data_IF_532114439777
#
_entry.id   IF_532114439777
#
_cell.length_a   1.000
_cell.length_b   1.000
_cell.length_c   1.000
_cell.angle_alpha   90.00
_cell.angle_beta   90.00
_cell.angle_gamma   90.00
#
_symmetry.space_group_name_H-M   'P 1'
#
loop_
_entity.id
_entity.type
_entity.pdbx_description
1 polymer ?
#
# COMPACT_ATOMS: atom_id res chain seq x y z
N UNK A 1 -3.36 -1.87 14.35
CA UNK A 1 -4.93 -2.12 14.54
C UNK A 1 -5.61 -1.52 15.42
N UNK A 2 -6.68 -0.31 15.45
CA UNK A 2 -7.02 -0.07 16.88
C UNK A 2 -7.62 -0.81 17.71
N UNK A 3 -7.29 -0.34 19.07
CA UNK A 3 -7.42 -0.55 20.25
C UNK A 3 -9.31 -1.00 20.38
N UNK A 4 -9.93 -1.64 21.28
CA UNK A 4 -10.98 -1.46 21.34
C UNK A 4 -11.58 -0.47 22.25
N UNK A 5 -11.13 0.26 22.86
CA UNK A 5 -11.78 1.23 23.26
C UNK A 5 -11.65 2.71 21.70
N UNK A 6 -10.42 2.74 21.03
CA UNK A 6 -10.14 3.44 20.16
C UNK A 6 -11.56 3.08 19.18
N UNK A 7 -11.80 1.70 18.78
CA UNK A 7 -12.64 1.30 17.60
C UNK A 7 -13.99 1.84 18.04
N UNK A 8 -14.78 1.51 19.61
CA UNK A 8 -15.89 2.19 20.41
C UNK A 8 -16.17 3.76 20.17
N UNK A 9 -14.64 4.32 20.58
CA UNK A 9 -15.25 5.96 20.15
C UNK A 9 -14.98 6.10 18.29
N UNK A 10 -14.35 5.74 17.61
CA UNK A 10 -14.82 5.57 16.36
C UNK A 10 -15.90 5.07 15.92
N UNK A 11 -16.55 4.38 15.68
CA UNK A 11 -18.17 3.65 15.67
C UNK A 11 -19.09 4.77 16.84
N UNK A 12 -19.30 5.11 18.14
CA UNK A 12 -19.86 6.39 18.36
C UNK A 12 -19.83 7.72 17.90
N UNK A 13 -18.78 8.11 17.35
CA UNK A 13 -18.50 9.53 16.69
C UNK A 13 -19.19 9.38 15.41
N UNK A 14 -18.17 8.40 14.35
CA UNK A 14 -18.89 8.34 12.90
C UNK A 14 -20.16 7.62 12.61
N UNK A 15 -20.43 6.70 13.61
CA UNK A 15 -21.81 5.76 12.98
C UNK A 15 -22.98 5.85 13.62
N UNK A 16 -22.97 6.72 15.05
CA UNK A 16 -23.71 7.13 15.54
C UNK A 16 -23.92 8.48 15.87
N UNK A 17 -22.97 9.36 15.21
CA UNK A 17 -23.22 10.69 15.44
C UNK A 17 -23.12 11.53 16.58
N UNK A 18 -22.63 10.93 17.90
CA UNK A 18 -22.35 11.43 18.85
C UNK A 18 -21.75 12.68 19.01
N UNK A 19 -21.57 13.50 20.11
CA UNK A 19 -20.79 14.77 20.70
C UNK A 19 -19.64 13.91 21.01
N UNK A 20 -18.32 14.79 21.39
CA UNK A 20 -17.73 13.96 22.12
C UNK A 20 -18.27 14.19 23.53
N UNK A 21 -18.96 15.07 23.93
CA UNK A 21 -19.47 15.08 25.49
C UNK A 21 -19.94 13.86 25.45
N UNK A 22 -20.97 13.37 25.24
CA UNK A 22 -22.11 12.33 24.77
C UNK A 22 -21.30 11.09 24.60
N UNK A 23 -19.92 10.77 24.11
CA UNK A 23 -18.99 9.86 23.89
C UNK A 23 -18.93 9.42 25.24
N UNK A 24 -17.84 10.95 25.94
CA UNK A 24 -17.48 10.47 27.16
C UNK A 24 -18.47 10.12 28.16
N UNK A 25 -19.51 10.47 28.06
CA UNK A 25 -20.46 9.99 29.12
C UNK A 25 -21.02 8.51 29.00
N UNK A 26 -20.95 8.24 27.76
CA UNK A 26 -21.00 6.62 27.45
C UNK A 26 -19.82 5.81 27.89
N UNK A 27 -18.76 6.21 27.54
CA UNK A 27 -17.48 5.48 28.02
C UNK A 27 -16.97 5.64 29.21
N UNK A 28 -17.73 6.57 30.35
CA UNK A 28 -16.95 7.17 31.52
C UNK A 28 -15.48 7.53 31.62
N UNK A 29 -14.89 8.19 30.39
CA UNK A 29 -13.42 9.01 30.38
C UNK A 29 -14.16 10.45 30.25
N UNK A 30 -12.62 10.77 29.96
CA UNK A 30 -13.30 13.13 29.94
C UNK A 30 -13.46 13.04 28.57
N UNK A 31 -13.53 14.27 27.92
CA UNK A 31 -14.13 14.67 26.42
C UNK A 31 -12.58 14.71 25.72
N UNK A 32 -11.60 15.23 26.82
CA UNK A 32 -10.22 15.49 26.16
C UNK A 32 -9.50 13.80 25.73
N UNK A 33 -9.89 12.74 26.51
CA UNK A 33 -9.57 11.60 26.34
C UNK A 33 -10.39 10.74 25.44
N UNK A 34 -11.26 11.14 24.65
CA UNK A 34 -12.33 11.01 23.54
C UNK A 34 -11.51 11.27 22.45
N UNK A 35 -11.21 12.59 22.55
CA UNK A 35 -10.68 13.38 21.51
C UNK A 35 -9.32 12.94 21.11
N UNK A 36 -8.50 12.30 22.18
CA UNK A 36 -7.44 11.50 21.92
C UNK A 36 -8.15 10.64 21.44
N UNK A 37 -8.21 9.62 21.54
CA UNK A 37 -8.59 8.39 20.87
C UNK A 37 -9.14 8.52 19.45
N UNK A 38 -10.24 9.38 19.07
CA UNK A 38 -10.33 9.70 18.13
C UNK A 38 -9.21 9.93 16.74
N UNK A 39 -8.68 11.02 17.38
CA UNK A 39 -7.69 11.43 16.85
C UNK A 39 -6.07 10.38 16.18
N UNK A 40 -6.30 9.98 17.44
CA UNK A 40 -4.87 8.24 17.30
C UNK A 40 -5.48 7.26 16.06
N UNK A 41 -6.77 7.06 16.70
CA UNK A 41 -7.41 6.23 15.88
C UNK A 41 -7.51 6.46 14.05
N UNK A 42 -7.51 8.22 13.63
CA UNK A 42 -7.46 8.26 12.65
C UNK A 42 -6.53 8.48 11.82
N UNK A 43 -5.12 8.56 12.93
CA UNK A 43 -3.99 8.73 12.27
C UNK A 43 -3.64 6.71 12.28
N UNK A 44 -4.08 6.39 12.98
CA UNK A 44 -3.46 5.02 12.50
C UNK A 44 -4.72 4.33 10.99
N UNK A 45 -5.61 4.79 10.56
CA UNK A 45 -6.47 4.35 9.61
C UNK A 45 -5.53 5.56 8.45
N UNK A 46 -5.09 6.58 8.38
CA UNK A 46 -4.36 7.41 7.11
C UNK A 46 -3.37 6.66 6.83
N UNK A 47 -2.70 5.76 7.77
CA UNK A 47 -1.01 5.35 7.62
C UNK A 47 -1.68 4.07 6.87
N UNK A 48 -2.52 3.07 7.17
CA UNK A 48 -2.84 1.77 6.55
C UNK A 48 -3.67 2.14 5.08
N UNK A 49 -4.11 3.27 5.09
CA UNK A 49 -4.76 3.45 4.11
C UNK A 49 -3.64 4.25 2.75
N UNK A 50 -2.43 4.69 3.35
CA UNK A 50 -1.21 5.03 2.92
C UNK A 50 -0.44 3.65 2.43
N UNK A 51 -0.27 2.90 3.55
CA UNK A 51 0.54 1.62 3.14
C UNK A 51 -0.51 0.76 2.21
N UNK A 52 -1.76 0.81 2.01
CA UNK A 52 -2.37 -0.15 1.50
C UNK A 52 -2.19 0.15 -0.48
N UNK A 53 -2.46 1.53 -0.79
CA UNK A 53 -1.97 2.37 -1.38
C UNK A 53 -0.99 2.43 -1.88
N UNK A 54 0.26 2.32 -1.55
CA UNK A 54 1.60 2.18 -2.01
C UNK A 54 2.18 0.43 -2.39
N UNK A 55 1.31 -0.45 -1.73
CA UNK A 55 1.38 -1.82 -2.31
C UNK A 55 0.50 -1.93 -3.28
N UNK A 56 -0.42 -1.43 -3.37
CA UNK A 56 -1.17 -1.58 -4.21
C UNK A 56 -0.31 -1.34 -5.72
N UNK A 57 0.15 0.18 -5.97
CA UNK A 57 0.80 0.50 -6.87
C UNK A 57 1.99 -0.19 -7.35
N UNK A 58 3.02 -0.87 -6.27
CA UNK A 58 3.86 -1.86 -6.51
C UNK A 58 3.78 -3.35 -6.93
N UNK A 59 2.15 -3.17 -6.74
CA UNK A 59 1.49 -4.75 -7.41
C UNK A 59 1.76 -4.51 -8.74
N UNK A 60 0.79 -3.34 -9.06
CA UNK A 60 0.51 -2.74 -10.62
C UNK A 60 1.98 -2.55 -11.56
N UNK A 61 2.55 -1.89 -10.51
CA UNK A 61 4.31 -2.07 -11.25
C UNK A 61 4.64 -3.04 -11.68
N UNK A 62 4.64 -4.12 -10.83
CA UNK A 62 5.54 -5.18 -11.07
C UNK A 62 5.03 -6.15 -12.30
N UNK A 63 3.31 -6.25 -12.45
CA UNK A 63 2.70 -6.83 -13.35
C UNK A 63 2.61 -6.41 -14.41
N UNK A 64 3.15 -4.78 -14.72
CA UNK A 64 3.54 -3.75 -15.87
C UNK A 64 4.69 -4.42 -16.29
N UNK A 65 5.76 -4.95 -15.55
CA UNK A 65 7.13 -4.99 -15.42
C UNK A 65 6.89 -6.33 -16.18
N UNK A 66 6.55 -7.14 -16.09
CA UNK A 66 6.56 -8.85 -16.19
C UNK A 66 5.43 -8.86 -17.63
N UNK A 67 5.10 -7.77 -17.83
CA UNK A 67 4.02 -7.54 -19.55
C UNK A 67 5.59 -7.35 -20.21
N UNK A 68 5.89 -5.94 -19.74
CA UNK A 68 7.58 -5.63 -20.97
C UNK A 68 8.66 -7.11 -21.05
N UNK A 69 8.78 -7.81 -19.70
CA UNK A 69 9.61 -8.77 -20.05
C UNK A 69 9.13 -10.04 -20.88
N UNK A 70 7.86 -9.95 -21.13
CA UNK A 70 6.98 -11.17 -22.65
C UNK A 70 7.56 -10.51 -23.53
N UNK A 71 7.26 -9.13 -23.83
CA UNK A 71 6.96 -8.32 -24.76
C UNK A 71 8.82 -8.87 -25.22
N UNK A 72 9.18 -7.91 -24.41
CA UNK A 72 10.80 -8.41 -25.06
C UNK A 72 11.42 -9.99 -25.74
N UNK A 73 10.48 -11.24 -24.61
CA UNK A 73 11.05 -12.43 -24.96
C UNK A 73 10.46 -12.56 -26.53
N UNK A 74 9.41 -12.29 -26.90
CA UNK A 74 8.43 -12.21 -27.94
C UNK A 74 9.50 -11.56 -29.15
N UNK A 75 10.01 -10.37 -28.71
CA UNK A 75 11.36 -9.73 -29.66
C UNK A 75 12.57 -10.38 -29.92
N UNK A 76 13.08 -10.65 -28.79
CA UNK A 76 14.15 -11.93 -28.68
C UNK A 76 14.23 -13.18 -29.64
N UNK A 77 12.81 -13.74 -29.60
CA UNK A 77 12.35 -14.76 -30.44
C UNK A 77 12.49 -14.57 -31.92
N UNK A 78 12.68 -13.45 -32.14
CA UNK A 78 12.42 -12.83 -33.76
C UNK A 78 13.98 -13.06 -34.45
N UNK A 79 13.92 -13.19 -36.05
CA UNK A 79 15.44 -12.84 -36.72
C UNK A 79 15.85 -11.54 -36.63
N UNK A 80 16.54 -11.53 -35.49
CA UNK A 80 16.80 -9.39 -35.26
C UNK A 80 18.17 -9.27 -35.73
N UNK A 81 18.60 -8.37 -35.81
CA UNK A 81 20.27 -8.10 -35.95
C UNK A 81 21.00 -8.00 -34.49
N UNK A 82 21.80 -8.19 -34.55
CA UNK A 82 22.94 -8.49 -33.59
C UNK A 82 22.73 -6.96 -32.39
N UNK A 83 22.73 -6.50 -32.92
CA UNK A 83 22.84 -5.08 -31.92
C UNK A 83 21.55 -4.82 -31.53
N UNK A 84 20.52 -5.31 -32.21
CA UNK A 84 19.15 -4.88 -31.66
C UNK A 84 18.81 -5.79 -30.33
N UNK A 85 19.65 -7.56 -30.86
CA UNK A 85 19.14 -8.60 -29.65
C UNK A 85 20.50 -7.94 -28.70
N UNK A 86 20.91 -7.23 -28.55
CA UNK A 86 21.71 -6.98 -27.22
C UNK A 86 21.16 -5.57 -26.75
N UNK A 87 20.98 -5.20 -27.36
CA UNK A 87 20.04 -3.78 -26.95
C UNK A 87 18.45 -4.37 -25.97
N UNK A 88 17.54 -5.69 -26.60
CA UNK A 88 16.52 -6.56 -25.71
C UNK A 88 16.85 -6.92 -25.10
N UNK A 89 18.29 -7.87 -24.57
CA UNK A 89 18.56 -8.09 -23.77
C UNK A 89 19.23 -7.85 -22.58
N UNK A 90 19.88 -6.37 -22.60
CA UNK A 90 20.27 -5.64 -21.47
C UNK A 90 18.38 -4.76 -21.19
N UNK A 91 17.73 -4.36 -22.09
CA UNK A 91 16.42 -4.36 -21.57
C UNK A 91 15.93 -5.33 -20.48
N UNK A 92 15.75 -6.54 -20.68
CA UNK A 92 15.65 -7.78 -19.83
C UNK A 92 16.43 -7.43 -18.77
N UNK A 93 17.72 -6.89 -18.69
CA UNK A 93 18.44 -6.98 -17.85
C UNK A 93 18.26 -6.50 -16.43
N UNK A 94 17.81 -4.79 -17.02
CA UNK A 94 17.44 -4.13 -16.19
C UNK A 94 16.04 -4.49 -15.37
N UNK A 95 15.26 -5.04 -16.26
CA UNK A 95 13.80 -5.07 -15.37
C UNK A 95 13.87 -6.03 -14.54
N UNK A 96 15.13 -7.21 -14.80
CA UNK A 96 14.92 -8.08 -14.12
C UNK A 96 15.64 -7.37 -12.46
N UNK A 97 16.60 -6.79 -12.81
CA UNK A 97 17.32 -6.17 -11.36
C UNK A 97 16.50 -5.54 -10.62
N UNK A 98 15.00 -4.74 -11.17
CA UNK A 98 13.90 -4.01 -10.21
C UNK A 98 13.22 -4.82 -10.03
N UNK A 99 12.91 -6.08 -10.36
CA UNK A 99 12.08 -7.52 -9.73
C UNK A 99 12.53 -8.33 -8.86
N UNK A 100 13.91 -8.17 -9.11
CA UNK A 100 15.28 -8.85 -7.85
C UNK A 100 15.18 -7.46 -6.89
N UNK A 101 15.49 -6.29 -7.05
CA UNK A 101 15.35 -5.31 -5.66
C UNK A 101 14.15 -5.76 -5.09
N UNK A 102 12.67 -4.96 -5.61
CA UNK A 102 11.55 -5.26 -4.90
C UNK A 102 11.12 -6.77 -3.71
N UNK A 103 11.88 -7.62 -4.44
CA UNK A 103 11.42 -9.36 -4.04
C UNK A 103 12.46 -8.73 -2.63
N UNK A 104 13.76 -8.11 -2.45
CA UNK A 104 14.50 -8.46 -1.79
C UNK A 104 14.07 -7.33 -0.72
N UNK A 105 13.67 -6.26 -0.98
CA UNK A 105 12.92 -5.03 0.04
C UNK A 105 11.59 -5.41 0.76
N UNK A 106 10.78 -6.59 -0.02
CA UNK A 106 10.17 -7.35 0.95
C UNK A 106 10.40 -8.28 1.73
N UNK A 107 11.09 -8.66 1.33
CA UNK A 107 12.02 -9.96 2.33
C UNK A 107 11.06 -11.37 1.87
N UNK A 108 10.84 -10.97 0.18
CA UNK A 108 10.48 -12.19 -0.40
C UNK A 108 11.58 -13.64 -0.98
#
# INVERSE_FOLDING_TARGET
LLTDKQLQAMQLHFDEDLSLGEIARQMNVSRQNVHDLIARSSEKLRACEAALGAAGRMERMLERLARVQELLGAIAGQDIPTEARALTDEAARQIQRIQQEEEDAHGL
#
